data_IF_569413399934
#
_entry.id   IF_569413399934
#
_cell.length_a   1.000
_cell.length_b   1.000
_cell.length_c   1.000
_cell.angle_alpha   90.00
_cell.angle_beta   90.00
_cell.angle_gamma   90.00
#
_symmetry.space_group_name_H-M   'P 1'
#
loop_
_entity.id
_entity.type
_entity.pdbx_description
1 polymer ?
#
# COMPACT_ATOMS: atom_id res chain seq x y z
N UNK A 1 -11.89 15.97 -22.60
CA UNK A 1 -12.32 14.42 -23.19
C UNK A 1 -11.25 13.47 -22.33
N UNK A 2 -11.28 12.17 -22.25
CA UNK A 2 -10.62 11.60 -21.72
C UNK A 2 -9.04 11.09 -22.43
N UNK A 3 -8.23 11.18 -21.21
CA UNK A 3 -6.89 10.85 -21.75
C UNK A 3 -6.62 9.20 -21.84
N UNK A 4 -6.66 8.52 -23.22
CA UNK A 4 -6.25 7.13 -23.03
C UNK A 4 -4.79 6.69 -22.17
N UNK A 5 -4.79 5.90 -21.27
CA UNK A 5 -3.45 5.79 -20.89
C UNK A 5 -3.15 4.56 -21.50
N UNK A 6 -1.53 4.42 -22.13
CA UNK A 6 -1.28 3.16 -23.13
C UNK A 6 -1.42 2.24 -22.20
N UNK A 7 -1.47 0.76 -22.98
CA UNK A 7 -1.83 -0.64 -22.44
C UNK A 7 -1.02 -0.77 -21.18
N UNK A 8 0.70 -0.40 -21.41
CA UNK A 8 1.80 -0.96 -20.68
C UNK A 8 1.46 -0.25 -19.57
N UNK A 9 1.31 1.09 -19.61
CA UNK A 9 0.55 1.69 -18.25
C UNK A 9 -0.01 1.15 -17.26
N UNK A 10 -1.33 0.41 -18.24
CA UNK A 10 -2.38 -0.13 -17.80
C UNK A 10 -1.85 -1.17 -17.01
N UNK A 11 -0.98 -2.06 -17.43
CA UNK A 11 -0.72 -3.53 -16.89
C UNK A 11 0.00 -3.10 -15.95
N UNK A 12 1.03 -1.52 -15.85
CA UNK A 12 2.09 -0.90 -14.67
C UNK A 12 0.91 -1.20 -13.98
N UNK A 13 0.22 -0.41 -13.65
CA UNK A 13 -0.70 0.10 -12.93
C UNK A 13 -1.47 -0.91 -11.95
N UNK A 14 -1.77 -2.50 -12.84
CA UNK A 14 -1.89 -3.62 -12.39
C UNK A 14 -1.52 -4.12 -11.18
N UNK A 15 -0.38 -4.59 -11.35
CA UNK A 15 0.77 -5.11 -11.20
C UNK A 15 1.00 -4.13 -9.96
N UNK A 16 1.41 -2.96 -9.59
CA UNK A 16 1.37 -2.37 -8.47
C UNK A 16 0.06 -2.34 -7.45
N UNK A 17 -1.27 -2.52 -8.28
CA UNK A 17 -2.43 -2.55 -7.22
C UNK A 17 -2.06 -4.01 -6.58
N UNK A 18 -2.09 -5.26 -7.48
CA UNK A 18 -1.54 -6.08 -6.68
C UNK A 18 -0.62 -6.45 -5.55
N UNK A 19 0.47 -5.77 -5.84
CA UNK A 19 1.63 -5.98 -5.12
C UNK A 19 1.01 -5.33 -4.15
N UNK A 20 0.49 -4.04 -3.60
CA UNK A 20 -0.11 -3.64 -2.51
C UNK A 20 -0.89 -4.22 -1.93
N UNK A 21 -1.97 -4.72 -2.93
CA UNK A 21 -3.07 -6.10 -2.23
C UNK A 21 -2.60 -6.94 -1.21
N UNK A 22 -1.22 -7.93 -2.20
CA UNK A 22 -1.19 -8.77 -1.34
C UNK A 22 0.01 -8.72 -0.53
N UNK A 23 0.70 -7.60 -0.26
CA UNK A 23 1.58 -6.74 0.54
C UNK A 23 0.94 -6.46 2.17
N UNK A 24 -0.10 -5.80 1.61
CA UNK A 24 -1.30 -5.37 3.21
C UNK A 24 -2.24 -6.14 3.56
N UNK A 25 -2.16 -7.14 2.81
CA UNK A 25 -2.94 -7.98 3.04
C UNK A 25 -2.37 -9.72 3.72
N UNK A 26 -0.75 -9.55 3.89
CA UNK A 26 0.06 -10.55 4.42
C UNK A 26 0.27 -9.83 5.50
N UNK A 27 0.26 -8.66 5.55
CA UNK A 27 1.17 -7.89 7.05
C UNK A 27 -0.14 -8.15 7.78
N UNK A 28 -1.97 -7.79 7.75
CA UNK A 28 -2.73 -7.19 7.89
C UNK A 28 -2.94 -9.14 8.54
N UNK A 29 -3.32 -9.54 7.85
CA UNK A 29 -4.02 -10.96 8.34
C UNK A 29 -2.66 -12.31 8.58
N UNK A 30 -1.78 -12.08 8.54
CA UNK A 30 -0.67 -12.72 9.54
C UNK A 30 0.07 -12.14 10.39
N UNK A 31 -0.75 -10.81 10.84
CA UNK A 31 -0.09 -10.31 12.07
C UNK A 31 0.14 -11.67 13.56
N UNK A 32 -0.67 -12.18 13.60
CA UNK A 32 -0.96 -13.43 14.82
C UNK A 32 -0.07 -13.98 14.82
N UNK A 33 0.65 -15.02 13.25
CA UNK A 33 1.06 -15.53 13.52
C UNK A 33 2.87 -14.76 13.74
N UNK A 34 3.57 -13.95 13.02
CA UNK A 34 4.65 -13.58 13.15
C UNK A 34 4.62 -12.97 14.55
N UNK A 35 3.53 -12.42 15.30
CA UNK A 35 3.81 -11.63 16.27
C UNK A 35 3.57 -12.75 17.62
N UNK A 36 2.82 -13.79 17.23
CA UNK A 36 3.06 -14.85 18.19
C UNK A 36 4.90 -15.26 18.58
N UNK A 37 5.64 -15.80 16.85
CA UNK A 37 6.72 -16.21 17.08
C UNK A 37 7.60 -14.57 17.70
N UNK A 38 7.59 -13.55 17.23
CA UNK A 38 8.25 -12.34 18.06
C UNK A 38 7.68 -12.49 19.92
N UNK A 39 6.62 -12.84 20.06
CA UNK A 39 6.41 -12.82 21.55
C UNK A 39 7.18 -14.34 22.06
N UNK A 40 7.01 -15.01 21.87
CA UNK A 40 7.40 -16.49 22.41
C UNK A 40 8.24 -16.71 21.82
N UNK A 41 9.44 -16.40 20.95
CA UNK A 41 10.59 -17.13 20.78
C UNK A 41 11.68 -15.64 19.98
N UNK A 42 11.22 -14.60 20.36
CA UNK A 42 12.39 -13.49 20.01
C UNK A 42 12.39 -13.13 18.67
N UNK A 43 11.51 -14.29 17.72
CA UNK A 43 12.49 -14.79 16.68
C UNK A 43 12.25 -13.37 15.44
N UNK A 44 12.89 -12.99 14.97
CA UNK A 44 12.40 -11.97 13.76
C UNK A 44 12.92 -12.51 12.21
N UNK A 45 12.82 -13.64 12.42
CA UNK A 45 13.21 -14.58 10.97
C UNK A 45 12.13 -14.53 9.89
N UNK A 46 10.78 -14.25 10.53
CA UNK A 46 9.70 -14.09 9.34
C UNK A 46 9.13 -12.97 9.02
N UNK A 47 9.92 -12.18 9.45
CA UNK A 47 9.83 -10.63 9.06
C UNK A 47 10.35 -10.42 7.33
N UNK A 48 11.45 -10.71 6.62
CA UNK A 48 11.51 -10.43 5.83
C UNK A 48 10.68 -11.21 4.62
N UNK A 49 9.79 -11.91 4.85
CA UNK A 49 8.98 -12.93 4.23
C UNK A 49 7.52 -12.10 4.30
N UNK A 50 7.50 -11.42 5.28
CA UNK A 50 6.04 -10.91 5.35
C UNK A 50 6.60 -9.27 4.30
N UNK A 51 7.49 -8.74 4.68
CA UNK A 51 7.24 -7.29 3.99
C UNK A 51 8.35 -7.64 2.51
N UNK A 52 8.02 -8.79 1.91
CA UNK A 52 8.74 -8.68 0.72
C UNK A 52 7.20 -8.18 -0.37
N UNK A 53 8.30 -7.11 -1.39
CA UNK A 53 7.76 -6.72 -2.05
C UNK A 53 8.09 -6.52 -3.97
N UNK A 54 7.05 -6.66 -4.71
CA UNK A 54 7.71 -6.14 -6.36
C UNK A 54 8.00 -4.68 -6.67
N UNK A 55 7.13 -4.00 -5.35
CA UNK A 55 7.79 -2.28 -6.05
C UNK A 55 9.04 -2.07 -5.67
N UNK A 56 9.86 -2.58 -4.88
CA UNK A 56 11.36 -2.40 -4.84
C UNK A 56 11.96 -2.71 -6.08
N UNK A 57 11.57 -3.67 -7.18
CA UNK A 57 12.13 -3.95 -8.23
C UNK A 57 11.74 -2.91 -9.20
N UNK A 58 10.74 -1.94 -9.06
CA UNK A 58 10.05 -1.47 -10.03
C UNK A 58 11.26 -0.26 -10.62
N UNK A 59 11.55 -0.15 -11.77
CA UNK A 59 12.32 1.15 -12.59
C UNK A 59 11.89 2.42 -11.76
N UNK A 60 12.54 3.37 -11.73
CA UNK A 60 12.02 4.82 -11.39
C UNK A 60 11.17 5.01 -13.27
N UNK A 61 11.98 4.26 -13.97
CA UNK A 61 11.43 5.13 -15.61
C UNK A 61 10.17 4.53 -15.64
N UNK A 62 9.74 3.28 -15.41
CA UNK A 62 8.65 2.64 -15.33
C UNK A 62 7.51 3.49 -14.27
N UNK A 63 7.72 3.67 -13.25
CA UNK A 63 6.91 4.60 -12.51
C UNK A 63 6.56 5.91 -12.93
N UNK A 64 7.55 6.89 -13.40
CA UNK A 64 7.13 7.66 -14.18
C UNK A 64 5.93 7.35 -15.07
N UNK A 65 5.41 6.29 -15.97
CA UNK A 65 4.72 6.17 -16.56
C UNK A 65 3.02 6.49 -15.44
N UNK A 66 3.23 6.28 -14.29
CA UNK A 66 1.88 6.85 -12.96
C UNK A 66 1.78 8.33 -13.48
N UNK A 67 0.91 8.38 -12.86
CA UNK A 67 0.20 10.05 -12.41
C UNK A 67 0.35 10.41 -11.34
N UNK A 68 0.75 11.48 -11.16
CA UNK A 68 0.86 11.98 -9.38
C UNK A 68 0.44 11.54 -8.37
N UNK A 69 -0.64 11.64 -8.26
CA UNK A 69 -1.78 10.75 -7.69
C UNK A 69 -1.09 9.78 -7.05
N UNK A 70 -0.77 8.82 -8.16
CA UNK A 70 -0.57 7.15 -8.00
C UNK A 70 0.85 7.35 -7.41
N UNK A 71 1.73 8.10 -7.75
CA UNK A 71 3.15 8.21 -7.44
C UNK A 71 3.51 8.64 -6.01
N UNK A 72 2.35 9.84 -5.10
CA UNK A 72 2.62 10.01 -4.12
C UNK A 72 1.75 8.91 -3.06
N UNK A 73 0.70 8.32 -3.92
CA UNK A 73 0.00 7.40 -3.32
C UNK A 73 0.92 5.94 -2.72
N UNK A 74 1.95 5.43 -3.45
CA UNK A 74 2.94 4.79 -3.68
C UNK A 74 4.05 4.92 -2.39
N UNK A 75 4.31 6.00 -2.67
CA UNK A 75 5.28 6.74 -1.76
C UNK A 75 4.91 6.64 -0.24
N UNK A 76 3.11 7.29 0.22
CA UNK A 76 3.07 6.98 1.58
C UNK A 76 3.15 5.42 2.00
N UNK A 77 2.01 4.83 0.70
CA UNK A 77 1.65 3.28 1.34
C UNK A 77 3.32 2.35 2.13
N UNK A 78 4.47 2.63 0.74
CA UNK A 78 5.24 1.71 0.51
C UNK A 78 6.82 2.08 2.00
N UNK A 79 6.42 3.59 1.99
CA UNK A 79 6.89 4.40 3.42
C UNK A 79 6.64 3.69 4.50
N UNK A 80 5.89 3.58 4.67
CA UNK A 80 4.85 3.10 5.69
C UNK A 80 5.25 1.83 6.26
N UNK A 81 5.03 0.79 5.12
CA UNK A 81 5.93 -0.15 5.64
C UNK A 81 6.97 -0.31 5.61
N UNK A 82 7.72 -0.16 5.39
CA UNK A 82 9.16 0.27 5.40
C UNK A 82 9.29 0.60 7.29
N UNK A 83 8.38 1.42 7.37
CA UNK A 83 8.52 2.03 8.60
C UNK A 83 8.17 1.38 9.48
N UNK A 84 7.21 0.20 9.16
CA UNK A 84 6.70 -1.16 10.52
C UNK A 84 7.96 -2.14 10.23
N UNK A 85 8.66 -2.40 9.23
CA UNK A 85 9.45 -3.15 8.90
C UNK A 85 10.65 -2.78 9.27
N UNK A 86 11.12 -1.98 9.73
CA UNK A 86 12.40 -1.24 10.49
C UNK A 86 11.70 -1.41 12.06
N UNK A 87 10.79 -1.06 12.73
CA UNK A 87 10.40 -0.60 13.62
C UNK A 87 10.48 -2.58 14.77
N UNK A 88 10.00 -3.14 13.67
CA UNK A 88 9.75 -5.14 14.08
C UNK A 88 11.23 -5.35 13.72
N UNK A 89 12.14 -5.01 13.22
CA UNK A 89 13.74 -5.13 13.23
C UNK A 89 14.32 -4.92 14.42
N UNK A 90 13.91 -3.88 14.85
CA UNK A 90 14.76 -2.81 15.67
C UNK A 90 14.31 -2.51 17.14
N UNK A 91 13.20 -2.84 17.13
CA UNK A 91 12.36 -2.43 18.84
C UNK A 91 13.34 -3.27 19.74
N UNK A 92 13.23 -2.10 21.04
CA UNK A 92 13.50 -3.56 22.24
C UNK A 92 12.14 -3.36 23.48
N UNK A 93 11.41 -2.99 22.89
CA UNK A 93 9.89 -2.95 23.44
C UNK A 93 9.34 -4.36 24.33
N UNK A 94 8.60 -3.89 24.39
CA UNK A 94 7.84 -5.62 25.29
C UNK A 94 6.89 -6.03 24.10
N UNK A 95 6.56 -7.50 23.98
CA UNK A 95 5.76 -8.00 23.29
C UNK A 95 4.51 -7.33 23.37
N UNK A 96 3.69 -6.70 24.44
CA UNK A 96 2.29 -6.31 24.12
C UNK A 96 2.35 -4.89 23.97
N UNK A 97 3.11 -4.21 23.98
CA UNK A 97 4.42 -2.78 23.13
C UNK A 97 4.10 -3.02 21.88
N UNK A 98 4.80 -4.12 21.68
CA UNK A 98 4.58 -4.08 20.17
C UNK A 98 3.96 -4.36 19.22
N UNK A 99 2.87 -5.43 20.20
CA UNK A 99 1.92 -6.19 19.40
C UNK A 99 0.54 -4.53 19.41
N UNK A 100 0.42 -3.05 20.37
CA UNK A 100 -0.14 -2.49 19.88
C UNK A 100 0.25 -1.24 19.65
N UNK A 101 1.53 -1.10 19.12
CA UNK A 101 2.25 -0.82 18.10
C UNK A 101 1.96 -0.91 16.33
N UNK A 102 2.09 -2.48 16.24
CA UNK A 102 1.60 -2.86 15.13
C UNK A 102 0.34 -2.84 14.63
N UNK A 103 -0.43 -2.85 15.81
CA UNK A 103 -2.02 -2.79 15.09
C UNK A 103 -2.20 -0.97 14.78
N UNK A 104 -1.74 -0.17 15.74
CA UNK A 104 -1.61 1.36 15.13
C UNK A 104 -1.03 1.22 13.75
N UNK A 105 0.31 0.70 13.23
CA UNK A 105 0.58 0.72 12.47
C UNK A 105 -0.31 0.45 11.13
N UNK A 106 -1.24 -1.12 11.47
CA UNK A 106 -1.73 -1.73 10.33
C UNK A 106 -3.06 -0.83 9.89
N UNK A 107 -3.60 0.10 11.14
CA UNK A 107 -4.76 0.79 10.89
C UNK A 107 -4.32 2.13 10.32
N UNK A 108 -3.36 2.73 9.91
CA UNK A 108 -2.79 3.31 9.22
C UNK A 108 -1.62 3.21 8.06
N UNK A 109 -1.78 1.63 7.85
CA UNK A 109 -1.17 1.67 6.47
C UNK A 109 -2.60 1.13 5.97
N UNK A 110 -3.48 0.39 6.64
CA UNK A 110 -5.02 0.56 5.73
C UNK A 110 -5.65 1.64 5.03
N UNK A 111 -5.54 2.73 5.65
CA UNK A 111 -6.19 4.25 5.29
C UNK A 111 -4.70 4.68 3.83
N UNK A 112 -3.40 4.54 3.56
CA UNK A 112 -2.93 4.74 2.81
C UNK A 112 -2.80 3.32 1.82
N UNK A 113 -3.43 2.45 2.15
CA UNK A 113 -3.44 1.05 0.91
C UNK A 113 -5.32 1.84 0.44
N UNK A 114 -5.85 1.79 1.11
CA UNK A 114 -7.51 2.58 0.56
C UNK A 114 -7.16 3.71 -0.33
N UNK A 115 -6.47 4.74 -0.26
CA UNK A 115 -6.40 5.70 -0.82
C UNK A 115 -5.50 5.60 -2.30
N UNK A 116 -4.05 4.65 -2.23
CA UNK A 116 -3.70 4.40 -3.03
C UNK A 116 -4.44 3.35 -3.97
N UNK A 117 -5.32 2.39 -3.72
CA UNK A 117 -6.16 2.06 -4.54
C UNK A 117 -6.94 2.56 -5.32
N UNK A 118 -7.74 3.47 -4.11
CA UNK A 118 -8.51 4.54 -4.82
C UNK A 118 -7.98 5.23 -6.14
N UNK A 119 -6.62 6.12 -6.25
CA UNK A 119 -5.79 6.69 -7.07
C UNK A 119 -5.42 5.81 -8.53
N UNK A 120 -5.11 4.37 -7.80
CA UNK A 120 -5.01 3.48 -8.83
C UNK A 120 -6.12 3.09 -9.93
N UNK A 121 -7.22 3.02 -9.55
CA UNK A 121 -8.89 2.74 -10.15
C UNK A 121 -9.05 3.60 -10.79
N UNK A 122 -8.69 5.54 -9.85
CA UNK A 122 -9.21 6.31 -10.80
C UNK A 122 -8.24 6.71 -12.14
N UNK A 123 -6.87 6.60 -12.03
CA UNK A 123 -6.28 6.21 -13.21
C UNK A 123 -5.99 5.46 -14.33
N UNK A 124 -6.49 4.17 -13.75
CA UNK A 124 -6.76 3.21 -14.69
C UNK A 124 -8.75 3.19 -15.22
N UNK A 125 -9.31 4.08 -14.72
CA UNK A 125 -10.75 4.24 -15.18
C UNK A 125 -11.75 3.59 -14.85
N UNK A 126 -11.18 2.41 -13.87
CA UNK A 126 -12.35 2.15 -13.13
C UNK A 126 -13.20 2.59 -12.45
N UNK A 127 -12.94 3.95 -11.60
CA UNK A 127 -13.80 4.68 -10.97
C UNK A 127 -13.75 6.08 -11.74
N UNK A 128 -14.98 6.70 -11.81
CA UNK A 128 -14.83 8.27 -12.81
C UNK A 128 -14.10 8.37 -11.60
N UNK A 129 -13.21 9.86 -11.98
CA UNK A 129 -12.22 10.76 -11.55
C UNK A 129 -13.49 11.86 -10.87
N UNK A 130 -13.91 12.19 -11.42
CA UNK A 130 -15.43 12.83 -11.08
C UNK A 130 -16.39 12.56 -10.33
N UNK A 131 -16.20 11.99 -9.11
CA UNK A 131 -17.42 12.33 -8.48
C UNK A 131 -17.70 14.14 -8.22
N UNK A 132 -16.87 14.71 -8.28
CA UNK A 132 -16.90 16.05 -8.40
C UNK A 132 -17.50 16.76 -9.51
N UNK A 133 -17.18 15.74 -10.93
CA UNK A 133 -17.60 16.14 -12.09
C UNK A 133 -19.00 15.66 -12.27
N UNK A 134 -19.31 14.18 -11.44
CA UNK A 134 -20.83 14.35 -11.64
C UNK A 134 -21.70 15.20 -10.61
N UNK A 135 -20.74 15.70 -10.01
CA UNK A 135 -21.91 16.60 -8.93
C UNK A 135 -22.19 17.96 -9.70
N UNK A 136 -21.14 18.25 -10.64
CA UNK A 136 -21.17 19.97 -11.64
C UNK A 136 -22.09 19.22 -12.71
N UNK A 137 -22.41 18.23 -12.87
CA UNK A 137 -23.43 17.86 -14.16
C UNK A 137 -24.20 18.22 -13.41
N UNK A 138 -24.84 17.33 -12.31
CA UNK A 138 -25.89 17.74 -11.42
C UNK A 138 -26.62 18.93 -11.39
N UNK A 139 -25.75 20.21 -10.99
CA UNK A 139 -25.98 21.27 -10.73
C UNK A 139 -26.39 22.16 -12.23
N UNK A 140 -25.52 21.63 -12.89
CA UNK A 140 -25.93 22.10 -14.24
C UNK A 140 -27.08 21.52 -14.57
N UNK A 141 -27.98 20.86 -14.20
CA UNK A 141 -29.45 20.76 -14.55
C UNK A 141 -30.69 21.73 -13.67
#
# INVERSE_FOLDING_TARGET
MKVRISENTQRMLMLLKLDARRLFERIKYRAPEYMYDFSLKRSRDHFPEIFTNRYDSVSIKDLLLCGQEVLAGLDQFYTKVDEMRWYLNHTQDMPNRVEDKIHAHIRELEKFYETLNLYIDVEMGLIAESSSATEADETDN
#
